data_IF_251468742684
#
_entry.id   IF_251468742684
#
_cell.length_a   1.000
_cell.length_b   1.000
_cell.length_c   1.000
_cell.angle_alpha   90.00
_cell.angle_beta   90.00
_cell.angle_gamma   90.00
#
_symmetry.space_group_name_H-M   'P 1'
#
loop_
_entity.id
_entity.type
_entity.pdbx_description
1 polymer ?
#
# COMPACT_ATOMS: atom_id res chain seq x y z
N UNK A 1 -8.16 -21.10 -24.85
CA UNK A 1 -6.76 -20.99 -23.90
C UNK A 1 -7.79 -20.96 -22.41
N UNK A 2 -7.70 -21.74 -21.08
CA UNK A 2 -7.96 -21.81 -19.77
C UNK A 2 -7.95 -20.13 -19.21
N UNK A 3 -8.67 -19.93 -18.39
CA UNK A 3 -8.12 -18.87 -17.41
C UNK A 3 -7.58 -18.90 -16.54
N UNK A 4 -6.70 -17.88 -15.95
CA UNK A 4 -6.37 -18.14 -14.73
C UNK A 4 -7.16 -18.94 -13.56
N UNK A 5 -7.69 -19.92 -13.02
CA UNK A 5 -7.88 -20.04 -11.39
C UNK A 5 -7.49 -19.82 -10.50
N UNK A 6 -7.94 -19.17 -9.22
CA UNK A 6 -6.75 -19.46 -8.21
C UNK A 6 -7.74 -20.21 -7.06
N UNK A 7 -6.72 -21.01 -6.61
CA UNK A 7 -7.57 -21.82 -5.36
C UNK A 7 -7.53 -20.93 -4.17
N UNK A 8 -8.67 -21.38 -3.43
CA UNK A 8 -9.04 -20.63 -1.80
C UNK A 8 -8.02 -20.91 -1.40
N UNK A 9 -7.21 -21.61 -0.84
CA UNK A 9 -5.65 -21.78 -0.17
C UNK A 9 -4.50 -20.54 -0.69
N UNK A 10 -4.46 -20.26 -1.66
CA UNK A 10 -3.38 -19.41 -2.55
C UNK A 10 -4.17 -18.25 -2.33
N UNK A 11 -5.61 -17.91 -2.39
CA UNK A 11 -6.50 -16.52 -2.15
C UNK A 11 -6.14 -15.84 -0.83
N UNK A 12 -6.44 -16.86 0.19
CA UNK A 12 -5.93 -16.95 1.86
C UNK A 12 -4.87 -16.68 2.06
N UNK A 13 -3.53 -17.08 1.26
CA UNK A 13 -2.37 -16.85 1.35
C UNK A 13 -1.77 -15.67 1.03
N UNK A 14 -2.43 -15.20 -0.09
CA UNK A 14 -2.46 -13.76 -0.65
C UNK A 14 -2.32 -12.61 0.31
N UNK A 15 -3.94 -12.69 0.49
CA UNK A 15 -4.54 -11.90 1.19
C UNK A 15 -3.89 -12.04 2.64
N UNK A 16 -3.74 -12.64 3.54
CA UNK A 16 -3.45 -12.85 4.59
C UNK A 16 -1.47 -12.68 4.94
N UNK A 17 -0.54 -12.78 3.35
CA UNK A 17 0.49 -11.76 3.10
C UNK A 17 0.12 -9.99 2.99
N UNK A 18 -0.77 -9.76 2.58
CA UNK A 18 -1.15 -8.56 2.42
C UNK A 18 -0.96 -7.56 3.69
N UNK A 19 -1.87 -7.93 4.63
CA UNK A 19 -2.32 -8.16 5.88
C UNK A 19 -1.39 -8.10 6.65
N UNK A 20 -0.25 -8.96 6.61
CA UNK A 20 0.60 -8.59 7.39
C UNK A 20 1.96 -7.56 7.31
N UNK A 21 2.21 -7.80 6.07
CA UNK A 21 3.10 -6.61 5.61
C UNK A 21 2.24 -5.19 5.33
N UNK A 22 1.21 -4.95 5.30
CA UNK A 22 0.51 -3.93 6.02
C UNK A 22 0.66 -3.22 7.56
N UNK A 23 0.20 -4.09 7.93
CA UNK A 23 0.17 -3.94 9.49
C UNK A 23 1.85 -3.83 10.16
N UNK A 24 2.74 -4.66 9.51
CA UNK A 24 4.36 -4.37 9.50
C UNK A 24 4.94 -2.62 9.74
N UNK A 25 4.28 -2.30 8.34
CA UNK A 25 4.43 -0.97 7.81
C UNK A 25 3.88 -0.21 8.77
N UNK A 26 2.71 -0.58 9.10
CA UNK A 26 1.64 0.57 10.43
C UNK A 26 2.46 0.15 11.42
N UNK A 27 2.81 -0.89 11.96
CA UNK A 27 3.20 -0.60 12.98
C UNK A 27 4.75 -0.10 13.61
N UNK A 28 5.26 0.45 12.59
CA UNK A 28 6.24 1.34 12.47
C UNK A 28 5.89 2.94 12.60
N UNK A 29 4.55 3.22 11.85
CA UNK A 29 4.09 3.98 12.02
C UNK A 29 3.33 4.72 13.07
N UNK A 30 2.62 3.95 14.01
CA UNK A 30 1.60 3.95 15.18
C UNK A 30 2.83 4.00 15.66
N UNK A 31 3.83 3.51 15.82
CA UNK A 31 5.00 3.81 16.93
C UNK A 31 5.47 5.48 17.05
N UNK A 32 5.71 5.67 16.07
CA UNK A 32 5.87 7.17 15.51
C UNK A 32 4.31 8.28 15.55
N UNK A 33 3.64 7.72 16.03
CA UNK A 33 2.33 8.70 16.66
C UNK A 33 1.61 9.29 15.16
N UNK A 34 2.00 8.83 14.16
CA UNK A 34 1.53 9.12 12.44
C UNK A 34 0.10 8.98 12.49
N UNK A 35 -0.57 9.80 11.77
CA UNK A 35 -1.95 9.76 11.09
C UNK A 35 -2.69 8.58 10.98
N UNK A 36 -1.26 7.25 9.56
CA UNK A 36 -1.66 6.04 9.29
C UNK A 36 -1.33 5.34 9.98
N UNK A 37 -1.85 4.62 11.48
CA UNK A 37 -1.36 3.04 11.82
C UNK A 37 -1.49 2.17 11.25
N UNK A 38 -1.08 0.54 12.08
CA UNK A 38 -1.51 -0.61 11.48
C UNK A 38 -2.53 -0.92 10.88
N UNK A 39 -3.79 -0.88 12.13
CA UNK A 39 -5.18 -1.14 10.75
C UNK A 39 -5.30 -0.18 9.53
N UNK A 40 -4.89 1.06 9.28
CA UNK A 40 -5.05 1.54 8.29
C UNK A 40 -4.55 1.15 7.28
N UNK A 41 -3.11 0.72 7.36
CA UNK A 41 -2.42 0.44 6.42
C UNK A 41 -2.22 -1.04 6.25
N UNK A 42 -3.26 -2.25 6.99
CA UNK A 42 -3.11 -3.39 7.06
C UNK A 42 -4.40 -3.48 5.81
N UNK A 43 -5.25 -2.49 6.30
CA UNK A 43 -6.82 -2.63 6.01
C UNK A 43 -6.47 -1.82 4.10
N UNK A 44 -5.49 -1.20 3.97
CA UNK A 44 -5.12 -0.83 2.55
C UNK A 44 -4.40 -1.76 1.76
N UNK A 45 -3.62 -2.52 2.54
CA UNK A 45 -2.54 -3.28 1.35
C UNK A 45 -3.62 -4.62 1.30
N UNK A 46 -4.63 -5.01 2.08
CA UNK A 46 -5.64 -6.23 1.83
C UNK A 46 -6.56 -5.84 1.05
N UNK A 47 -7.61 -4.50 1.19
CA UNK A 47 -8.17 -4.26 0.00
C UNK A 47 -7.66 -3.96 -1.11
N UNK A 48 -6.04 -3.40 -1.60
CA UNK A 48 -5.65 -3.63 -2.86
C UNK A 48 -5.35 -4.92 -3.51
N UNK A 49 -4.97 -5.86 -2.67
CA UNK A 49 -4.55 -7.11 -2.86
C UNK A 49 -5.94 -8.30 -3.42
N UNK A 50 -7.15 -7.85 -2.73
CA UNK A 50 -8.46 -8.45 -2.94
C UNK A 50 -8.67 -7.74 -4.78
N UNK A 51 -8.40 -6.63 -4.62
CA UNK A 51 -8.99 -5.81 -5.90
C UNK A 51 -7.87 -6.29 -7.15
N UNK A 52 -6.96 -6.74 -6.44
CA UNK A 52 -5.83 -7.04 -7.31
C UNK A 52 -6.31 -8.96 -7.99
N UNK A 53 -6.82 -9.22 -6.70
CA UNK A 53 -7.11 -10.96 -6.94
C UNK A 53 -8.46 -11.10 -7.93
N UNK A 54 -9.61 -9.90 -7.73
CA UNK A 54 -10.80 -9.97 -8.37
C UNK A 54 -9.82 -9.49 -9.52
N UNK A 55 -9.59 -8.55 -9.87
CA UNK A 55 -9.40 -8.22 -11.20
C UNK A 55 -8.82 -9.36 -12.18
N UNK A 56 -7.66 -10.07 -11.39
CA UNK A 56 -6.75 -11.51 -12.12
C UNK A 56 -7.73 -12.09 -12.98
N UNK A 57 -8.70 -12.90 -11.29
CA UNK A 57 -8.79 -13.89 -11.85
C UNK A 57 -10.67 -14.00 -11.55
N UNK A 58 -11.10 -13.13 -10.93
CA UNK A 58 -12.64 -12.67 -10.84
C UNK A 58 -13.52 -13.15 -11.98
N UNK A 59 -13.36 -12.76 -13.19
CA UNK A 59 -14.18 -12.66 -14.31
C UNK A 59 -13.49 -13.79 -15.62
N UNK A 60 -12.77 -14.89 -15.07
CA UNK A 60 -13.13 -16.14 -15.98
C UNK A 60 -13.88 -16.50 -16.00
N UNK A 61 -15.19 -16.82 -15.67
CA UNK A 61 -16.97 -17.28 -16.11
C UNK A 61 -16.89 -16.34 -17.64
N UNK A 62 -16.69 -15.56 -17.30
CA UNK A 62 -17.25 -14.44 -18.43
C UNK A 62 -16.39 -14.17 -19.69
N UNK A 63 -15.23 -15.19 -19.60
CA UNK A 63 -14.04 -15.07 -20.77
C UNK A 63 -14.35 -16.40 -21.52
N UNK A 64 -15.75 -17.06 -21.87
CA UNK A 64 -15.72 -17.81 -22.66
C UNK A 64 -16.05 -17.88 -24.38
N UNK A 65 -16.91 -16.51 -24.26
CA UNK A 65 -17.09 -15.83 -25.50
C UNK A 65 -16.13 -14.89 -26.11
N UNK A 66 -15.38 -14.74 -27.01
CA UNK A 66 -13.77 -13.63 -27.71
C UNK A 66 -14.60 -12.78 -27.66
N UNK A 67 -15.80 -12.40 -27.17
CA UNK A 67 -16.59 -10.55 -26.77
C UNK A 67 -15.50 -9.39 -26.24
N UNK A 68 -14.90 -10.19 -25.08
CA UNK A 68 -14.56 -9.03 -24.02
C UNK A 68 -12.88 -9.52 -24.08
N UNK A 69 -12.14 -8.35 -24.51
CA UNK A 69 -10.88 -8.29 -24.17
C UNK A 69 -10.73 -7.95 -22.60
N UNK A 70 -10.69 -8.96 -21.52
CA UNK A 70 -10.74 -8.64 -20.27
C UNK A 70 -8.59 -8.31 -20.22
N UNK A 71 -8.44 -6.98 -19.75
CA UNK A 71 -7.54 -6.88 -19.38
C UNK A 71 -7.58 -6.55 -17.83
N UNK A 72 -6.66 -7.68 -17.08
CA UNK A 72 -6.44 -7.95 -15.84
C UNK A 72 -5.60 -6.64 -15.11
N UNK A 73 -5.31 -5.13 -15.70
CA UNK A 73 -4.38 -4.50 -15.73
C UNK A 73 -5.82 -3.20 -15.07
N UNK A 74 -6.69 -3.10 -15.40
CA UNK A 74 -7.86 -2.47 -15.12
C UNK A 74 -8.56 -1.87 -14.11
N UNK A 75 -8.37 -3.09 -13.20
CA UNK A 75 -9.18 -2.88 -11.85
C UNK A 75 -7.99 -2.09 -11.45
N UNK A 76 -6.61 -3.14 -10.94
CA UNK A 76 -5.65 -2.89 -10.54
C UNK A 76 -5.22 -0.97 -10.60
N UNK A 77 -5.22 -0.83 -11.72
CA UNK A 77 -4.85 1.16 -12.58
C UNK A 77 -6.00 1.77 -11.68
N UNK A 78 -6.85 1.34 -11.38
CA UNK A 78 -8.34 1.79 -11.02
C UNK A 78 -7.55 2.51 -9.26
N UNK A 79 -7.43 1.37 -8.48
CA UNK A 79 -6.64 0.97 -6.92
C UNK A 79 -5.63 2.32 -7.04
N UNK A 80 -4.19 2.31 -8.23
CA UNK A 80 -3.19 2.94 -8.42
C UNK A 80 -4.32 4.69 -7.99
N UNK A 81 -4.98 4.87 -8.73
CA UNK A 81 -6.16 5.61 -9.21
C UNK A 81 -6.48 6.49 -7.14
N UNK A 82 -7.04 5.55 -7.41
CA UNK A 82 -8.39 5.58 -5.60
C UNK A 82 -7.17 6.28 -4.69
N UNK A 83 -6.16 5.55 -4.42
CA UNK A 83 -5.74 5.29 -3.37
C UNK A 83 -4.93 7.12 -3.05
N UNK A 84 -5.05 7.56 -4.43
CA UNK A 84 -4.52 8.95 -4.15
C UNK A 84 -5.46 9.98 -3.50
N UNK A 85 -6.40 9.46 -3.34
CA UNK A 85 -8.10 10.16 -2.65
C UNK A 85 -7.46 9.94 -0.76
N UNK A 86 -7.17 8.88 -0.86
CA UNK A 86 -7.16 8.63 0.96
C UNK A 86 -5.54 9.24 1.40
N UNK A 87 -4.70 9.19 0.40
CA UNK A 87 -3.25 9.98 0.57
C UNK A 87 -3.33 11.43 0.43
N UNK A 88 -4.19 12.05 0.11
CA UNK A 88 -5.09 13.37 -0.36
C UNK A 88 -5.51 13.83 1.39
N UNK A 89 -6.38 13.24 1.67
CA UNK A 89 -7.13 13.11 3.22
C UNK A 89 -5.86 12.80 4.21
N UNK A 90 -4.99 12.40 3.65
CA UNK A 90 -4.36 12.49 5.06
C UNK A 90 -3.27 14.08 4.83
N UNK A 91 -3.01 14.86 3.88
CA UNK A 91 -2.27 16.20 3.83
C UNK A 91 -2.96 16.87 4.57
N UNK A 92 -2.69 17.79 5.44
CA UNK A 92 -3.03 19.28 6.34
C UNK A 92 -2.41 20.21 5.94
N UNK A 93 -2.85 21.33 5.85
CA UNK A 93 -2.36 22.66 5.84
C UNK A 93 -2.82 23.28 7.10
N UNK A 94 -1.75 23.46 8.20
CA UNK A 94 -2.02 24.05 9.29
C UNK A 94 -1.23 25.50 9.01
N UNK A 95 -1.60 26.86 8.76
CA UNK A 95 -0.90 27.87 8.71
C UNK A 95 -0.04 28.22 7.95
N UNK A 96 1.45 28.02 7.73
CA UNK A 96 2.27 27.96 6.55
C UNK A 96 2.78 26.18 6.26
N UNK A 97 2.38 25.21 7.14
CA UNK A 97 3.21 24.10 7.81
C UNK A 97 2.10 22.97 6.36
N UNK A 98 2.59 22.13 5.93
CA UNK A 98 2.29 21.17 5.29
C UNK A 98 2.39 19.88 6.37
N UNK A 99 1.42 18.93 6.60
CA UNK A 99 1.54 17.57 7.37
C UNK A 99 1.01 16.43 6.83
N UNK A 100 1.53 15.35 6.68
CA UNK A 100 0.49 14.23 6.50
C UNK A 100 1.45 13.50 5.33
N UNK A 101 2.96 14.32 4.05
CA UNK A 101 3.10 13.61 2.91
C UNK A 101 3.83 12.30 2.65
N UNK A 102 4.49 12.07 4.15
CA UNK A 102 4.99 10.96 4.39
C UNK A 102 4.19 9.82 4.64
N UNK A 103 2.96 10.27 5.29
CA UNK A 103 1.51 9.29 5.73
C UNK A 103 1.14 9.13 4.48
N UNK A 104 0.64 9.90 3.23
CA UNK A 104 0.14 10.05 2.21
C UNK A 104 1.32 8.43 1.50
N UNK A 105 2.66 8.68 1.41
CA UNK A 105 3.39 8.45 0.61
C UNK A 105 3.35 6.92 1.08
N UNK A 106 3.54 6.59 2.20
CA UNK A 106 3.10 5.19 2.95
C UNK A 106 2.00 4.50 2.81
N UNK A 107 0.68 5.28 2.78
CA UNK A 107 -0.30 4.38 2.36
C UNK A 107 -0.36 4.16 0.73
N UNK A 108 0.40 4.94 -0.08
CA UNK A 108 0.65 4.38 -2.02
C UNK A 108 1.57 3.20 -1.64
N UNK A 109 2.49 3.49 -1.06
CA UNK A 109 3.40 2.47 -1.30
C UNK A 109 2.86 1.09 -0.57
N UNK A 110 2.28 1.29 0.17
CA UNK A 110 1.18 -0.16 0.84
C UNK A 110 0.36 -0.91 0.04
N UNK A 111 -0.51 0.31 -0.75
CA UNK A 111 -1.51 -0.33 -1.87
C UNK A 111 -0.32 -0.70 -3.20
N UNK A 112 0.21 -0.55 -3.56
CA UNK A 112 1.39 -1.00 -4.16
C UNK A 112 1.64 -2.91 -4.09
N UNK A 113 2.31 -2.82 -2.14
CA UNK A 113 2.54 -3.90 -1.64
C UNK A 113 1.46 -5.02 -1.97
N UNK A 114 0.33 -3.99 -1.67
CA UNK A 114 -1.16 -5.34 -1.83
C UNK A 114 -1.68 -5.78 -2.76
N UNK A 115 -0.80 -4.83 -4.05
CA UNK A 115 -1.16 -5.57 -5.48
C UNK A 115 -0.23 -6.35 -5.82
N UNK A 116 0.89 -6.48 -5.06
CA UNK A 116 1.90 -7.29 -5.55
C UNK A 116 1.10 -8.83 -4.83
N UNK A 117 1.09 -8.88 -3.27
CA UNK A 117 0.89 -9.57 -2.85
C UNK A 117 -0.84 -10.11 -3.56
N UNK A 118 -1.55 -9.64 -4.17
CA UNK A 118 -2.68 -10.24 -4.76
C UNK A 118 -2.64 -10.92 -6.34
N UNK A 119 -1.68 -10.03 -7.04
CA UNK A 119 -1.29 -11.42 -8.23
C UNK A 119 -0.24 -12.48 -8.05
N UNK A 120 0.48 -12.27 -6.49
CA UNK A 120 1.03 -13.64 -6.06
C UNK A 120 2.72 -13.26 -6.51
N UNK A 121 3.22 -11.99 -6.55
CA UNK A 121 4.77 -11.96 -6.62
C UNK A 121 4.57 -11.09 -5.35
N UNK A 122 4.63 -12.44 -4.30
CA UNK A 122 5.37 -12.18 -3.04
C UNK A 122 6.55 -12.25 -2.95
N UNK A 123 7.88 -12.35 -3.64
CA UNK A 123 9.35 -11.81 -3.50
C UNK A 123 8.85 -10.28 -3.69
N UNK A 124 8.45 -9.81 -4.41
CA UNK A 124 8.64 -8.35 -4.93
C UNK A 124 7.87 -7.54 -3.70
N UNK A 125 6.60 -7.81 -2.92
CA UNK A 125 5.77 -7.15 -1.91
C UNK A 125 6.96 -7.58 -0.41
N UNK A 126 7.62 -8.38 -0.30
CA UNK A 126 8.64 -8.31 0.55
C UNK A 126 9.70 -7.51 0.39
N UNK A 127 10.48 -7.33 -1.09
CA UNK A 127 11.25 -6.23 -1.08
C UNK A 127 11.33 -4.67 -0.87
N UNK A 128 9.71 -4.59 -1.42
CA UNK A 128 8.74 -3.58 -1.25
C UNK A 128 8.77 -3.61 0.41
N UNK A 129 8.36 -4.16 0.68
CA UNK A 129 7.97 -4.14 2.30
C UNK A 129 9.24 -3.47 2.92
N UNK A 130 10.47 -4.30 3.33
CA UNK A 130 11.96 -4.17 3.37
C UNK A 130 12.32 -2.71 3.15
N UNK A 131 12.28 -2.19 1.82
CA UNK A 131 12.23 -0.80 1.37
C UNK A 131 12.12 0.18 1.96
N UNK A 132 10.31 0.29 2.47
CA UNK A 132 9.59 0.82 2.46
C UNK A 132 9.92 1.42 4.28
N UNK A 133 10.30 -0.03 5.00
CA UNK A 133 10.57 0.03 6.59
C UNK A 133 11.88 0.85 6.38
N UNK A 134 12.93 0.41 5.84
CA UNK A 134 14.24 1.34 5.47
C UNK A 134 14.21 2.75 5.61
N UNK A 135 13.38 2.87 4.27
CA UNK A 135 12.81 4.48 4.36
C UNK A 135 12.40 5.27 5.25
N UNK A 136 11.28 4.05 5.98
CA UNK A 136 10.73 4.96 6.85
C UNK A 136 11.49 5.00 8.70
N UNK A 137 11.89 4.21 8.75
CA UNK A 137 13.08 4.39 9.71
C UNK A 137 14.14 4.54 9.69
N UNK A 138 14.84 4.43 8.95
CA UNK A 138 16.06 4.71 8.87
C UNK A 138 16.63 6.14 8.01
N UNK A 139 15.65 7.12 7.44
CA UNK A 139 15.89 7.99 7.22
C UNK A 139 15.71 9.70 8.32
N UNK A 140 14.88 8.83 9.03
CA UNK A 140 14.81 10.05 10.46
C UNK A 140 15.71 10.32 11.41
N UNK A 141 16.75 9.38 11.37
CA UNK A 141 17.99 10.13 12.23
C UNK A 141 18.71 10.38 11.24
N UNK A 142 18.70 10.47 10.21
CA UNK A 142 19.44 10.95 8.98
C UNK A 142 19.24 12.39 8.64
N UNK A 143 18.15 13.07 8.37
CA UNK A 143 17.21 14.20 8.60
C UNK A 143 17.81 14.76 9.77
N UNK A 144 17.47 14.86 11.03
CA UNK A 144 17.58 14.94 12.23
C UNK A 144 19.56 15.37 12.77
N UNK A 145 20.15 14.60 12.28
CA UNK A 145 21.61 14.62 11.75
C UNK A 145 22.20 15.72 10.94
N UNK A 146 21.86 15.64 9.38
CA UNK A 146 21.81 16.98 8.26
C UNK A 146 21.10 18.12 8.59
N UNK A 147 20.26 17.91 8.90
CA UNK A 147 19.21 19.52 9.20
C UNK A 147 18.57 19.75 10.79
N UNK A 148 19.63 19.96 12.09
CA UNK A 148 19.57 20.47 13.34
C UNK A 148 18.51 21.21 13.44
N UNK A 149 17.09 20.61 13.49
CA UNK A 149 16.02 21.71 14.16
C UNK A 149 16.60 22.76 15.01
N UNK A 150 16.39 24.32 14.25
CA UNK A 150 16.90 25.41 15.04
C UNK A 150 15.20 25.64 15.97
N UNK A 151 15.75 25.36 17.32
CA UNK A 151 14.79 25.59 18.48
C UNK A 151 14.22 27.01 18.30
N UNK A 152 13.31 27.33 17.93
CA UNK A 152 12.48 28.82 17.94
C UNK A 152 13.42 29.41 19.14
N UNK A 153 14.14 30.60 19.60
CA UNK A 153 14.13 31.35 20.48
C UNK A 153 12.87 31.61 21.09
N UNK A 154 12.38 30.97 22.56
CA UNK A 154 11.13 32.31 23.00
C UNK A 154 12.00 33.21 23.39
N UNK A 155 11.33 34.16 23.07
CA UNK A 155 11.34 35.62 23.68
C UNK A 155 9.94 35.92 24.12
#
# INVERSE_FOLDING_TARGET
MAFPTISWQAALLRLGLAIVFGALIGLERERGERAAGMRTLALVSLGSALFMVISAYGFSEFSGNNAFGLDPSRIAAQVVTGIGFLGAGTILLRRTTVRGLTTAAAIWAVAAIGLACGIGQIVIAVIATVLTLIVLAALRPIEGLLFPRQRPHLM
#
